data_IF_965474020742
#
_entry.id   IF_965474020742
#
_cell.length_a   1.000
_cell.length_b   1.000
_cell.length_c   1.000
_cell.angle_alpha   90.00
_cell.angle_beta   90.00
_cell.angle_gamma   90.00
#
_symmetry.space_group_name_H-M   'P 1'
#
loop_
_entity.id
_entity.type
_entity.pdbx_description
1 polymer ?
#
# COMPACT_ATOMS: atom_id res chain seq x y z
N UNK A 1 -11.49 3.31 0.63
CA UNK A 1 -11.40 4.52 0.65
C UNK A 1 -11.15 5.25 -0.32
N UNK A 2 -10.81 6.54 0.18
CA UNK A 2 -10.75 7.37 -1.34
C UNK A 2 -9.11 7.85 -1.31
N UNK A 3 -8.46 7.80 -2.30
CA UNK A 3 -6.84 8.07 -2.12
C UNK A 3 -6.73 9.05 -3.56
N UNK A 4 -5.83 10.10 -3.49
CA UNK A 4 -5.37 11.59 -3.79
C UNK A 4 -5.09 10.60 -5.25
N UNK A 5 -4.05 9.52 -5.00
CA UNK A 5 -3.51 9.70 -6.41
C UNK A 5 -2.83 7.95 -6.56
N UNK A 6 -3.23 6.92 -7.08
CA UNK A 6 -2.92 5.45 -7.49
C UNK A 6 -1.21 5.93 -7.87
N UNK A 7 -0.18 5.10 -7.78
CA UNK A 7 1.01 4.94 -7.57
C UNK A 7 1.74 4.02 -8.87
N UNK A 8 0.67 3.11 -9.22
CA UNK A 8 0.59 2.31 -10.49
C UNK A 8 0.34 3.40 -11.65
N UNK A 9 -0.90 3.63 -11.94
CA UNK A 9 -1.41 4.52 -13.13
C UNK A 9 -1.80 5.62 -13.46
N UNK A 10 -1.41 6.55 -11.99
CA UNK A 10 -1.34 7.82 -11.74
C UNK A 10 -2.74 8.48 -11.89
N UNK A 11 -4.07 7.50 -11.81
CA UNK A 11 -5.23 8.15 -11.39
C UNK A 11 -5.47 8.94 -10.42
N UNK A 12 -6.12 10.03 -10.24
CA UNK A 12 -6.11 11.01 -9.10
C UNK A 12 -7.61 10.72 -8.73
N UNK A 13 -8.00 10.76 -7.66
CA UNK A 13 -9.54 11.93 -6.96
C UNK A 13 -10.23 9.83 -6.90
N UNK A 14 -9.30 8.68 -6.67
CA UNK A 14 -10.63 7.20 -7.24
C UNK A 14 -10.16 6.77 -5.59
N UNK A 15 -10.81 5.68 -5.79
CA UNK A 15 -11.07 4.78 -4.39
C UNK A 15 -10.14 3.80 -4.51
N UNK A 16 -8.96 3.26 -3.61
CA UNK A 16 -8.05 2.49 -3.24
C UNK A 16 -7.84 1.89 -1.75
N UNK A 17 -6.59 1.84 -2.08
CA UNK A 17 -5.64 1.13 -0.48
C UNK A 17 -4.99 1.72 -0.36
N UNK A 18 -4.54 1.89 1.01
CA UNK A 18 -3.25 2.12 1.39
C UNK A 18 -2.28 1.28 2.01
N UNK A 19 -0.70 1.15 1.73
CA UNK A 19 0.03 0.37 2.02
C UNK A 19 0.12 0.57 3.96
N UNK A 20 -0.28 -0.14 4.44
CA UNK A 20 0.07 0.48 6.44
C UNK A 20 1.02 0.25 6.22
N UNK A 21 2.38 -0.16 5.16
CA UNK A 21 4.14 0.02 5.91
C UNK A 21 4.53 0.94 4.71
N UNK A 22 4.45 1.55 3.81
CA UNK A 22 4.70 2.47 3.09
C UNK A 22 4.24 3.98 2.81
N UNK A 23 3.23 3.78 3.27
CA UNK A 23 1.72 4.41 2.89
C UNK A 23 1.72 4.27 1.05
N UNK A 24 2.19 3.66 0.21
CA UNK A 24 2.13 3.47 -1.43
C UNK A 24 0.43 3.18 -1.10
N UNK A 25 0.30 4.27 -2.05
CA UNK A 25 -1.19 4.05 -2.49
C UNK A 25 -1.68 3.41 -4.20
N UNK A 26 -2.52 2.81 -4.15
CA UNK A 26 -3.37 2.00 -4.99
C UNK A 26 -4.51 2.12 -5.42
N UNK A 27 -4.98 2.67 -6.45
CA UNK A 27 -7.00 2.35 -6.94
C UNK A 27 -7.47 0.82 -6.53
N UNK A 28 -8.78 0.50 -6.47
CA UNK A 28 -9.07 -0.51 -6.61
C UNK A 28 -8.89 -1.23 -8.12
N UNK A 29 -9.02 -0.59 -9.07
CA UNK A 29 -9.20 -0.95 -10.57
C UNK A 29 -7.69 -1.78 -10.94
N UNK A 30 -6.74 -1.07 -10.29
CA UNK A 30 -5.40 -1.94 -10.44
C UNK A 30 -5.54 -3.21 -9.72
N UNK A 31 -5.79 -3.16 -8.42
CA UNK A 31 -5.63 -4.15 -7.79
C UNK A 31 -6.71 -5.01 -8.57
N UNK A 32 -7.61 -5.05 -8.39
CA UNK A 32 -9.12 -6.12 -9.26
C UNK A 32 -8.69 -6.59 -10.89
N UNK A 33 -7.86 -5.49 -11.50
CA UNK A 33 -6.96 -6.04 -12.91
C UNK A 33 -5.85 -7.16 -12.46
N UNK A 34 -5.30 -6.96 -11.01
CA UNK A 34 -4.37 -8.02 -10.78
C UNK A 34 -2.90 -7.51 -11.18
N UNK A 35 -3.09 -5.77 -11.43
CA UNK A 35 -1.80 -5.50 -12.14
C UNK A 35 -1.07 -4.53 -10.70
N UNK A 36 -1.51 -4.79 -9.50
CA UNK A 36 -0.73 -4.40 -8.46
C UNK A 36 -1.19 -5.66 -7.56
N UNK A 37 0.04 -6.69 -6.78
CA UNK A 37 -0.72 -7.78 -5.33
C UNK A 37 -0.41 -7.26 -4.79
N UNK A 38 -1.40 -7.45 -3.21
CA UNK A 38 -1.71 -6.66 -2.21
C UNK A 38 -2.38 -7.95 -1.57
N UNK A 39 -1.91 -7.68 -0.37
CA UNK A 39 -2.04 -8.28 0.92
C UNK A 39 -2.70 -7.98 2.33
N UNK A 40 -3.33 -9.06 3.35
CA UNK A 40 -3.25 -8.52 4.48
C UNK A 40 -1.81 -8.80 5.15
N UNK A 41 -0.92 -8.20 5.78
CA UNK A 41 -0.47 -8.53 7.31
C UNK A 41 -0.55 -9.29 7.80
N UNK A 42 -0.61 -10.65 8.63
CA UNK A 42 -1.17 -11.69 9.15
C UNK A 42 -0.64 -10.84 10.53
N UNK A 43 0.42 -10.51 10.97
CA UNK A 43 0.75 -9.75 12.42
C UNK A 43 0.30 -8.25 13.08
N UNK A 44 -0.14 -7.44 11.52
CA UNK A 44 -0.24 -6.41 11.88
C UNK A 44 -2.09 -5.93 11.57
N UNK A 45 -2.92 -6.66 10.44
CA UNK A 45 -4.05 -7.09 10.28
C UNK A 45 -4.09 -6.01 8.91
N UNK A 46 -3.15 -5.28 8.52
CA UNK A 46 -3.02 -4.02 7.35
C UNK A 46 -2.79 -4.45 6.27
N UNK A 47 -3.69 -3.67 4.54
CA UNK A 47 -3.07 -3.55 3.96
C UNK A 47 -1.59 -3.67 3.27
N UNK A 48 -1.14 -4.54 2.84
CA UNK A 48 0.57 -4.56 2.46
C UNK A 48 0.74 -4.58 1.23
N UNK A 49 1.33 -4.06 0.68
CA UNK A 49 1.86 -4.33 -0.94
C UNK A 49 2.91 -5.40 -1.22
N UNK A 50 2.88 -5.79 -2.54
CA UNK A 50 4.00 -6.97 -2.60
C UNK A 50 5.49 -6.82 -2.21
N UNK A 51 6.03 -5.57 -2.19
CA UNK A 51 7.44 -5.11 -2.40
C UNK A 51 7.42 -5.90 -0.61
N UNK A 52 6.40 -4.74 0.23
CA UNK A 52 6.75 -4.83 1.18
C UNK A 52 6.25 -6.10 2.14
N UNK A 53 5.69 -7.29 1.44
CA UNK A 53 5.62 -8.67 1.85
C UNK A 53 6.81 -9.00 1.53
N UNK A 54 7.74 -8.68 0.48
CA UNK A 54 9.07 -10.09 0.59
C UNK A 54 10.01 -9.09 0.93
N UNK A 55 10.20 -7.83 1.53
CA UNK A 55 11.31 -7.19 2.02
C UNK A 55 11.33 -6.80 3.18
N UNK A 56 10.14 -7.44 3.87
CA UNK A 56 9.94 -6.85 5.61
C UNK A 56 9.62 -8.03 6.27
N UNK A 57 10.44 -8.49 6.26
CA UNK A 57 10.44 -9.98 8.07
C UNK A 57 9.84 -9.70 9.11
N UNK A 58 9.43 -8.49 9.32
CA UNK A 58 8.45 -8.26 10.37
C UNK A 58 7.86 -6.85 10.33
N UNK A 59 6.53 -6.46 10.97
CA UNK A 59 5.22 -5.50 10.47
C UNK A 59 5.72 -4.37 11.16
N UNK A 60 7.29 -3.98 11.15
CA UNK A 60 7.96 -2.68 11.31
C UNK A 60 7.32 -1.95 10.50
N UNK A 61 6.31 -0.39 10.84
CA UNK A 61 6.57 0.75 10.01
C UNK A 61 8.16 1.02 9.99
N UNK A 62 8.17 1.50 8.45
CA UNK A 62 9.66 2.37 8.87
C UNK A 62 9.52 3.17 8.97
N UNK A 63 10.12 3.92 9.77
CA UNK A 63 9.81 5.64 10.30
C UNK A 63 9.81 6.25 8.70
N UNK A 64 8.85 6.93 9.17
CA UNK A 64 9.21 8.10 7.81
C UNK A 64 9.54 8.90 8.28
N UNK A 65 10.87 9.29 8.24
CA UNK A 65 11.48 10.31 8.41
C UNK A 65 10.86 11.63 8.98
N UNK A 66 10.66 11.96 10.29
CA UNK A 66 10.35 13.22 10.07
C UNK A 66 10.63 12.86 12.21
N UNK A 67 12.18 13.20 12.07
CA UNK A 67 12.51 13.71 13.17
C UNK A 67 13.42 14.74 13.11
N UNK A 68 12.42 16.03 13.91
CA UNK A 68 13.21 17.25 14.22
C UNK A 68 13.54 18.56 13.32
#
# INVERSE_FOLDING_TARGET
MQIPFCENCGTKSTQGAVCGHCDTMYCYDCIDKKQINVTVCKDCGRFICAACRTGMDRCTQVPTQVET
#
